data_IF_869270391185
#
_entry.id   IF_869270391185
#
_cell.length_a   1.000
_cell.length_b   1.000
_cell.length_c   1.000
_cell.angle_alpha   90.00
_cell.angle_beta   90.00
_cell.angle_gamma   90.00
#
_symmetry.space_group_name_H-M   'P 1'
#
loop_
_entity.id
_entity.type
_entity.pdbx_description
1 polymer ?
#
# COMPACT_ATOMS: atom_id res chain seq x y z
N UNK A 1 -1.63 35.64 11.28
CA UNK A 1 -0.59 35.64 11.05
C UNK A 1 0.61 34.81 11.77
N UNK A 2 1.16 33.80 11.52
CA UNK A 2 2.06 33.16 12.38
C UNK A 2 2.43 32.16 11.52
N UNK A 3 3.81 32.05 11.46
CA UNK A 3 4.32 31.49 10.82
C UNK A 3 4.48 29.79 11.07
N UNK A 4 4.88 29.06 10.25
CA UNK A 4 5.54 28.12 9.93
C UNK A 4 6.84 27.50 9.57
N UNK A 5 7.17 27.43 10.83
CA UNK A 5 9.05 26.51 10.57
C UNK A 5 8.68 25.70 10.35
N UNK A 6 9.49 25.50 8.66
CA UNK A 6 9.85 24.24 7.72
C UNK A 6 11.28 24.17 8.28
N UNK A 7 11.81 23.15 8.54
CA UNK A 7 12.86 22.78 8.90
C UNK A 7 12.98 21.96 7.64
N UNK A 8 14.19 22.41 6.91
CA UNK A 8 14.73 21.98 5.87
C UNK A 8 16.24 21.16 6.13
N UNK A 9 16.28 20.03 6.32
CA UNK A 9 17.74 19.28 6.43
C UNK A 9 18.25 18.94 5.13
N UNK A 10 19.04 19.80 4.60
CA UNK A 10 19.90 19.52 2.92
C UNK A 10 21.25 18.62 3.86
N UNK A 11 20.96 17.52 2.97
CA UNK A 11 22.67 16.51 3.02
C UNK A 11 23.27 16.78 2.19
N UNK A 12 24.24 17.63 2.56
CA UNK A 12 25.30 18.14 1.36
C UNK A 12 26.18 16.88 1.13
N UNK A 13 25.92 16.03 0.48
CA UNK A 13 27.52 15.20 -0.20
C UNK A 13 28.69 15.97 -0.44
N UNK A 14 29.71 16.23 0.05
CA UNK A 14 30.95 16.40 -0.08
C UNK A 14 31.88 15.26 -1.12
N UNK A 15 32.00 15.68 -2.06
CA UNK A 15 32.83 14.40 -2.69
C UNK A 15 34.16 14.86 -2.17
N UNK A 16 35.44 14.34 -2.02
CA UNK A 16 36.85 14.43 -1.59
C UNK A 16 37.27 12.90 -2.34
N UNK A 17 37.25 13.63 -3.55
CA UNK A 17 38.86 12.82 -4.31
C UNK A 17 40.16 12.76 -3.93
N UNK A 18 40.78 11.61 -4.02
CA UNK A 18 42.10 11.60 -4.01
C UNK A 18 42.71 10.68 -5.04
N UNK A 19 43.24 10.91 -6.23
CA UNK A 19 43.94 10.37 -7.08
C UNK A 19 45.39 9.39 -6.55
N UNK A 20 45.93 8.50 -6.44
CA UNK A 20 47.31 8.55 -6.76
C UNK A 20 47.21 6.86 -7.75
N UNK A 21 48.22 7.08 -8.85
CA UNK A 21 48.21 6.17 -9.93
C UNK A 21 49.90 5.43 -9.75
N UNK A 22 49.70 4.04 -9.87
CA UNK A 22 50.96 3.53 -10.13
C UNK A 22 51.03 2.12 -11.31
N UNK A 23 51.49 2.33 -12.40
CA UNK A 23 52.46 1.37 -13.09
C UNK A 23 51.75 0.11 -13.73
N UNK A 24 51.75 -0.25 -14.94
CA UNK A 24 51.53 -1.18 -16.08
C UNK A 24 53.23 -2.32 -15.88
N UNK A 25 53.58 -3.67 -15.67
CA UNK A 25 53.85 -4.33 -16.48
C UNK A 25 53.81 -5.49 -17.14
N UNK A 26 54.01 -5.70 -18.59
CA UNK A 26 53.99 -6.89 -19.45
C UNK A 26 54.65 -7.91 -18.75
N UNK A 27 54.57 -9.20 -19.04
CA UNK A 27 54.94 -10.36 -20.67
C UNK A 27 54.55 -11.57 -19.96
N UNK A 28 54.32 -12.58 -20.78
CA UNK A 28 54.59 -13.20 -22.00
C UNK A 28 53.70 -14.50 -22.42
N UNK A 29 53.60 -14.82 -23.46
CA UNK A 29 53.11 -16.08 -24.15
C UNK A 29 54.29 -17.53 -24.39
N UNK A 30 54.04 -18.26 -24.65
CA UNK A 30 53.25 -18.43 -25.79
C UNK A 30 52.64 -20.48 -25.67
N UNK A 31 51.49 -19.95 -26.65
CA UNK A 31 50.75 -21.06 -27.61
C UNK A 31 50.78 -22.67 -27.14
N UNK A 32 50.12 -23.59 -26.98
CA UNK A 32 49.79 -24.98 -28.02
C UNK A 32 48.20 -25.18 -27.95
N UNK A 33 48.30 -25.85 -29.01
CA UNK A 33 46.83 -25.99 -29.08
C UNK A 33 46.11 -27.25 -28.74
N UNK A 34 44.65 -27.58 -28.30
CA UNK A 34 44.08 -28.93 -28.24
C UNK A 34 42.66 -28.74 -27.73
N UNK A 35 42.10 -28.99 -28.97
CA UNK A 35 40.71 -29.67 -29.12
C UNK A 35 39.70 -29.44 -28.35
N UNK A 36 38.43 -28.87 -29.20
CA UNK A 36 37.04 -28.66 -29.04
C UNK A 36 36.58 -29.79 -28.39
N UNK A 37 36.03 -29.43 -27.23
CA UNK A 37 35.14 -29.96 -26.45
C UNK A 37 33.91 -28.95 -25.70
N UNK A 38 33.24 -29.15 -26.47
CA UNK A 38 31.80 -27.67 -26.45
C UNK A 38 31.29 -28.90 -25.30
N UNK A 39 31.48 -28.09 -23.69
CA UNK A 39 30.50 -28.37 -22.68
C UNK A 39 29.91 -27.18 -22.82
N UNK A 40 28.61 -26.91 -22.20
CA UNK A 40 27.49 -25.59 -22.39
C UNK A 40 28.07 -25.24 -21.41
N UNK A 41 28.13 -23.55 -21.90
CA UNK A 41 28.35 -22.15 -20.37
C UNK A 41 26.94 -22.66 -19.89
N UNK A 42 27.46 -22.39 -18.63
CA UNK A 42 26.12 -22.44 -17.21
C UNK A 42 25.51 -21.04 -17.76
N UNK A 43 23.80 -21.25 -17.80
CA UNK A 43 23.34 -20.26 -18.26
C UNK A 43 22.56 -19.68 -17.13
N UNK A 44 23.35 -18.77 -16.55
CA UNK A 44 22.31 -18.09 -15.10
C UNK A 44 21.23 -17.81 -15.24
N UNK A 45 20.42 -18.59 -15.51
CA UNK A 45 18.93 -18.59 -15.47
C UNK A 45 18.62 -17.48 -14.34
N UNK A 46 18.37 -16.30 -14.50
CA UNK A 46 17.64 -15.39 -13.77
C UNK A 46 16.00 -16.21 -13.54
N UNK A 47 16.07 -17.32 -12.46
CA UNK A 47 14.80 -17.84 -11.67
C UNK A 47 15.07 -17.29 -10.27
N UNK A 48 15.45 -16.28 -9.33
CA UNK A 48 14.68 -16.41 -8.19
C UNK A 48 14.15 -15.19 -8.23
N UNK A 49 12.70 -14.97 -8.59
CA UNK A 49 11.93 -13.95 -8.07
C UNK A 49 11.18 -14.88 -6.84
N UNK A 50 11.14 -14.02 -5.71
CA UNK A 50 11.09 -14.50 -4.51
C UNK A 50 9.13 -14.61 -4.63
N UNK A 51 8.83 -15.77 -5.10
CA UNK A 51 7.46 -16.28 -5.50
C UNK A 51 6.86 -16.78 -3.52
N UNK A 52 7.89 -16.44 -2.54
CA UNK A 52 7.25 -16.86 -1.12
C UNK A 52 7.06 -15.31 -0.63
N UNK A 53 5.45 -15.02 -0.76
CA UNK A 53 4.36 -14.25 -0.22
C UNK A 53 3.11 -13.73 -1.02
N UNK A 54 2.80 -13.92 -1.70
CA UNK A 54 1.61 -13.50 -2.38
C UNK A 54 0.33 -13.93 -1.86
N UNK A 55 -0.11 -13.73 -1.03
CA UNK A 55 -1.27 -14.62 -0.53
C UNK A 55 -2.93 -14.01 -1.31
N UNK A 56 -3.49 -15.10 -1.50
CA UNK A 56 -4.29 -14.80 -2.84
C UNK A 56 -5.11 -13.52 -2.18
N UNK A 57 -5.54 -13.03 -3.46
CA UNK A 57 -6.18 -11.63 -3.77
C UNK A 57 -7.35 -11.88 -3.06
N UNK A 58 -8.36 -10.83 -2.09
CA UNK A 58 -9.90 -10.95 -2.20
C UNK A 58 -10.25 -10.69 -3.37
N UNK A 59 -11.58 -10.92 -3.29
CA UNK A 59 -12.67 -10.32 -4.42
C UNK A 59 -13.04 -9.37 -4.24
N UNK A 60 -12.51 -8.36 -2.85
CA UNK A 60 -13.03 -6.84 -3.00
C UNK A 60 -12.02 -6.01 -3.24
N UNK A 61 -11.86 -5.35 -4.00
CA UNK A 61 -10.92 -4.25 -4.82
C UNK A 61 -11.49 -3.02 -4.04
N UNK A 62 -10.13 -2.12 -2.93
CA UNK A 62 -10.13 -1.24 -2.32
C UNK A 62 -9.39 -0.17 -3.08
N UNK A 63 -9.73 1.00 -3.25
CA UNK A 63 -8.80 2.26 -3.79
C UNK A 63 -8.63 3.03 -2.84
N UNK A 64 -7.92 3.82 -2.67
CA UNK A 64 -7.69 5.40 -1.98
C UNK A 64 -8.02 6.46 -2.64
N UNK A 65 -8.48 7.57 -1.84
CA UNK A 65 -8.43 8.64 -2.52
C UNK A 65 -7.11 9.53 -3.01
N UNK A 66 -7.16 10.04 -4.24
CA UNK A 66 -5.64 11.07 -4.33
C UNK A 66 -6.51 12.46 -4.60
N UNK A 67 -6.18 13.60 -3.88
CA UNK A 67 -6.18 14.54 -3.43
C UNK A 67 -5.64 15.60 -4.68
N UNK A 68 -6.37 16.74 -5.76
CA UNK A 68 -6.22 17.37 -6.66
C UNK A 68 -6.99 18.67 -6.63
N UNK A 69 -6.52 19.80 -5.84
CA UNK A 69 -7.30 21.28 -5.76
C UNK A 69 -8.74 21.02 -5.31
N UNK A 70 -9.84 21.03 -5.77
CA UNK A 70 -10.88 20.91 -5.97
C UNK A 70 -12.06 19.62 -5.92
N UNK A 71 -10.91 18.68 -6.32
CA UNK A 71 -11.48 17.49 -6.60
C UNK A 71 -10.86 15.77 -5.74
N UNK A 72 -11.44 15.52 -5.81
CA UNK A 72 -10.21 13.84 -5.75
C UNK A 72 -11.27 12.94 -6.77
N UNK A 73 -9.40 11.96 -7.12
CA UNK A 73 -9.42 11.16 -8.41
C UNK A 73 -9.22 9.91 -7.43
N UNK A 74 -9.90 9.08 -8.06
CA UNK A 74 -10.03 7.24 -7.50
C UNK A 74 -9.66 6.81 -8.92
N UNK A 75 -8.18 6.73 -8.54
CA UNK A 75 -7.16 6.04 -9.34
C UNK A 75 -7.63 4.64 -9.46
N UNK A 76 -7.39 4.39 -10.76
CA UNK A 76 -7.66 2.90 -10.95
C UNK A 76 -6.15 2.56 -11.87
N UNK A 77 -5.41 2.79 -11.92
CA UNK A 77 -3.74 2.85 -12.75
C UNK A 77 -2.98 1.28 -12.36
N UNK A 78 -3.42 1.28 -10.83
CA UNK A 78 -2.55 -0.33 -10.47
C UNK A 78 -3.66 -1.47 -11.37
N UNK A 79 -5.01 -1.55 -11.80
CA UNK A 79 -5.63 -2.35 -12.28
C UNK A 79 -5.91 -2.03 -13.74
N UNK A 80 -5.92 -0.80 -13.91
CA UNK A 80 -5.74 -0.66 -15.66
C UNK A 80 -4.40 -0.25 -16.02
N UNK A 81 -3.61 -1.42 -16.30
CA UNK A 81 -2.33 -0.61 -16.62
C UNK A 81 -2.35 0.15 -18.04
N UNK A 82 -1.74 1.34 -17.88
CA UNK A 82 -1.71 2.24 -19.34
C UNK A 82 -0.66 1.89 -20.42
N UNK A 83 -1.07 1.37 -21.55
CA UNK A 83 -0.18 1.63 -22.70
C UNK A 83 0.34 2.18 -23.16
N UNK A 84 1.80 2.17 -23.35
CA UNK A 84 2.09 3.56 -24.21
C UNK A 84 2.06 3.51 -25.69
N UNK A 85 0.91 2.40 -26.29
CA UNK A 85 1.05 2.10 -27.74
C UNK A 85 -0.33 3.40 -27.91
N UNK A 86 0.30 3.91 -29.04
CA UNK A 86 -0.61 4.94 -29.93
C UNK A 86 -2.49 4.67 -29.76
N UNK A 87 -2.17 3.42 -30.17
CA UNK A 87 -3.51 3.07 -30.62
C UNK A 87 -4.64 2.63 -28.81
N UNK A 88 -4.03 3.01 -27.88
CA UNK A 88 -4.05 2.12 -26.53
C UNK A 88 -5.60 2.81 -26.17
N UNK A 89 -6.13 3.86 -26.72
CA UNK A 89 -7.04 4.83 -26.56
C UNK A 89 -7.88 4.80 -24.77
N UNK A 90 -6.28 5.04 -24.10
CA UNK A 90 -7.05 5.38 -22.84
C UNK A 90 -6.56 6.68 -22.14
N UNK A 91 -5.64 7.56 -23.35
CA UNK A 91 -5.90 8.83 -23.27
C UNK A 91 -5.44 9.40 -24.43
N UNK A 92 -5.98 11.09 -24.53
CA UNK A 92 -5.79 11.67 -25.52
C UNK A 92 -4.12 11.72 -26.46
N UNK A 93 -3.89 11.84 -27.64
CA UNK A 93 -2.96 11.97 -28.46
C UNK A 93 -2.78 13.63 -27.76
N UNK A 94 -1.46 13.32 -27.37
CA UNK A 94 -0.91 14.64 -26.33
C UNK A 94 -0.06 15.64 -27.39
N UNK A 95 0.17 15.68 -28.71
CA UNK A 95 1.06 16.13 -29.81
C UNK A 95 0.57 17.66 -30.08
N UNK A 96 -0.73 17.76 -29.94
CA UNK A 96 -1.02 19.31 -29.95
C UNK A 96 -1.80 19.81 -28.40
N UNK A 97 -1.39 19.47 -27.55
CA UNK A 97 -1.26 20.24 -26.06
C UNK A 97 -0.24 20.33 -25.65
N UNK A 98 -0.23 21.90 -25.19
CA UNK A 98 1.08 21.99 -23.92
C UNK A 98 1.15 21.69 -22.85
N UNK A 99 2.34 21.68 -22.41
CA UNK A 99 2.43 21.20 -21.51
C UNK A 99 1.56 21.38 -20.11
N UNK A 100 1.30 22.86 -19.60
CA UNK A 100 0.75 23.15 -18.79
C UNK A 100 -0.93 22.63 -18.98
N UNK A 101 -1.51 22.45 -20.12
CA UNK A 101 -2.74 22.09 -20.61
C UNK A 101 -2.59 20.04 -20.43
N UNK A 102 -1.62 19.65 -20.36
CA UNK A 102 -1.26 18.18 -20.45
C UNK A 102 -1.24 17.80 -18.92
N UNK A 103 -1.20 18.89 -17.66
CA UNK A 103 -1.21 18.24 -16.60
C UNK A 103 -2.37 17.71 -16.61
N UNK A 104 -3.24 17.99 -16.86
CA UNK A 104 -5.24 17.30 -16.40
C UNK A 104 -5.72 17.13 -17.80
N UNK A 105 -6.17 15.77 -17.80
CA UNK A 105 -6.61 15.63 -18.73
C UNK A 105 -8.47 15.04 -18.87
N UNK A 106 -9.71 15.99 -18.59
CA UNK A 106 -10.77 15.70 -18.80
C UNK A 106 -11.15 14.56 -19.68
N UNK A 107 -11.65 13.13 -19.82
CA UNK A 107 -11.46 12.22 -20.27
C UNK A 107 -12.95 12.19 -20.76
N UNK A 108 -13.61 12.36 -21.93
CA UNK A 108 -14.34 12.25 -22.64
C UNK A 108 -15.28 10.96 -22.92
N UNK A 109 -16.39 10.61 -23.30
CA UNK A 109 -17.18 9.54 -23.31
C UNK A 109 -16.41 8.47 -23.76
N UNK A 110 -15.61 8.67 -24.63
CA UNK A 110 -14.89 7.73 -25.69
C UNK A 110 -14.13 6.88 -24.55
N UNK A 111 -13.01 7.90 -24.00
CA UNK A 111 -11.76 6.91 -23.14
C UNK A 111 -12.35 6.44 -22.24
N UNK A 112 -13.80 7.10 -21.43
CA UNK A 112 -14.51 6.71 -20.11
C UNK A 112 -14.79 5.49 -20.54
N UNK A 113 -15.61 4.84 -21.39
CA UNK A 113 -16.01 3.66 -22.03
C UNK A 113 -15.01 2.57 -22.10
N UNK A 114 -14.28 2.87 -22.50
CA UNK A 114 -12.58 1.96 -22.61
C UNK A 114 -12.01 1.67 -21.37
N UNK A 115 -11.88 2.51 -20.77
CA UNK A 115 -11.56 2.34 -19.24
C UNK A 115 -12.58 1.56 -18.36
N UNK A 116 -13.76 1.96 -18.61
CA UNK A 116 -14.67 1.01 -17.74
C UNK A 116 -15.09 -0.33 -18.24
N UNK A 117 -14.60 -0.47 -19.78
CA UNK A 117 -14.80 -2.00 -20.50
C UNK A 117 -13.85 -2.87 -20.06
N UNK A 118 -12.36 -2.47 -20.06
CA UNK A 118 -11.43 -3.31 -19.45
C UNK A 118 -11.68 -3.58 -17.77
N UNK A 119 -11.98 -2.18 -17.33
CA UNK A 119 -12.22 -2.92 -15.70
C UNK A 119 -13.36 -3.46 -15.20
N UNK A 120 -13.97 -3.64 -16.33
CA UNK A 120 -15.25 -4.42 -16.25
C UNK A 120 -16.37 -3.57 -15.19
N UNK A 121 -16.58 -2.66 -15.20
CA UNK A 121 -17.27 -1.79 -14.54
C UNK A 121 -18.51 -1.44 -15.07
N UNK A 122 -19.78 -1.27 -14.91
CA UNK A 122 -20.59 -1.57 -15.62
C UNK A 122 -21.32 0.47 -14.72
N UNK A 123 -22.18 0.93 -16.25
CA UNK A 123 -22.99 1.89 -15.95
C UNK A 123 -23.79 2.28 -14.88
N UNK A 124 -24.15 0.46 -14.76
CA UNK A 124 -25.46 0.88 -13.19
C UNK A 124 -24.33 0.10 -11.78
N UNK A 125 -22.86 0.51 -12.04
CA UNK A 125 -22.70 0.30 -10.73
C UNK A 125 -22.45 1.60 -10.09
N UNK A 126 -22.20 1.68 -8.91
CA UNK A 126 -22.22 2.74 -8.17
C UNK A 126 -20.55 3.12 -7.18
N UNK A 127 -19.91 4.09 -7.27
CA UNK A 127 -18.67 4.17 -6.08
C UNK A 127 -18.91 4.54 -5.24
N UNK A 128 -18.46 3.86 -4.72
CA UNK A 128 -18.58 3.95 -2.64
C UNK A 128 -17.62 4.48 -2.03
N UNK A 129 -17.73 5.32 -1.54
CA UNK A 129 -16.63 6.35 -0.52
C UNK A 129 -17.49 6.19 0.81
N UNK A 130 -16.33 5.39 1.61
CA UNK A 130 -16.39 5.00 3.08
C UNK A 130 -15.52 5.40 4.24
N UNK A 131 -15.58 6.52 4.88
CA UNK A 131 -15.16 6.77 6.30
C UNK A 131 -15.40 6.32 7.52
N UNK A 132 -14.63 4.89 7.47
CA UNK A 132 -14.50 3.66 8.07
C UNK A 132 -14.40 4.62 9.68
N UNK A 133 -14.02 5.99 9.88
CA UNK A 133 -14.18 6.35 10.83
C UNK A 133 -15.17 7.05 12.13
N UNK A 134 -15.67 7.69 10.74
CA UNK A 134 -16.62 8.65 11.44
C UNK A 134 -18.45 7.53 11.05
N UNK A 135 -18.48 6.36 10.06
CA UNK A 135 -19.35 5.75 9.58
C UNK A 135 -19.89 6.90 8.77
N UNK A 136 -19.48 7.30 7.53
CA UNK A 136 -19.90 8.18 6.75
C UNK A 136 -19.87 7.64 5.02
N UNK A 137 -21.00 7.57 4.50
CA UNK A 137 -21.01 6.90 3.07
C UNK A 137 -21.15 8.02 2.21
N UNK A 138 -20.82 8.30 1.05
CA UNK A 138 -20.54 8.95 -0.25
C UNK A 138 -21.30 7.38 -1.52
N UNK A 139 -22.07 7.80 -2.11
CA UNK A 139 -22.44 6.87 -3.21
C UNK A 139 -22.92 7.95 -4.50
N UNK A 140 -22.17 7.22 -5.14
CA UNK A 140 -22.00 7.85 -6.68
C UNK A 140 -22.65 6.80 -7.72
N UNK A 141 -23.55 7.45 -8.82
CA UNK A 141 -23.75 6.44 -10.07
C UNK A 141 -22.48 6.44 -10.82
N UNK A 142 -22.09 5.39 -11.61
CA UNK A 142 -21.19 5.52 -12.28
C UNK A 142 -21.19 5.98 -14.02
N UNK A 143 -22.44 6.01 -14.29
CA UNK A 143 -22.78 6.46 -15.33
C UNK A 143 -22.52 8.34 -15.18
N UNK A 144 -22.65 8.97 -13.41
CA UNK A 144 -22.73 10.33 -13.87
C UNK A 144 -21.68 10.87 -13.25
N UNK A 145 -20.39 9.88 -13.65
CA UNK A 145 -19.04 10.47 -12.64
C UNK A 145 -18.84 10.72 -14.15
N UNK A 146 -17.86 11.83 -14.08
CA UNK A 146 -16.58 12.12 -14.84
C UNK A 146 -15.53 11.35 -14.54
N UNK A 147 -15.04 11.03 -15.97
CA UNK A 147 -13.40 10.70 -15.78
C UNK A 147 -12.15 11.23 -15.98
N UNK A 148 -10.80 11.16 -15.72
CA UNK A 148 -9.89 11.94 -16.16
C UNK A 148 -8.52 11.56 -15.89
N UNK A 149 -7.56 12.14 -16.37
CA UNK A 149 -6.02 11.16 -16.26
C UNK A 149 -5.46 12.86 -15.83
N UNK A 150 -4.48 12.60 -14.55
CA UNK A 150 -3.75 13.36 -13.63
C UNK A 150 -2.39 12.83 -14.18
N UNK A 151 -1.26 14.10 -14.10
CA UNK A 151 -0.23 13.58 -14.22
C UNK A 151 0.05 13.26 -12.94
N UNK A 152 0.97 11.97 -11.86
CA UNK A 152 1.17 11.02 -11.13
C UNK A 152 2.02 12.59 -10.33
N UNK A 153 1.48 11.83 -8.77
CA UNK A 153 2.32 12.74 -7.48
C UNK A 153 3.49 12.87 -7.60
N UNK A 154 4.27 12.19 -8.12
CA UNK A 154 5.73 12.25 -8.07
C UNK A 154 6.17 12.66 -9.41
N UNK A 155 5.30 12.99 -9.92
CA UNK A 155 5.88 14.13 -11.19
C UNK A 155 6.02 13.36 -12.71
N UNK A 156 6.41 14.19 -13.62
CA UNK A 156 7.31 13.62 -14.92
C UNK A 156 7.53 14.96 -15.73
N UNK A 157 8.82 14.43 -16.27
CA UNK A 157 9.13 15.60 -17.47
C UNK A 157 8.48 15.31 -18.46
N UNK A 158 8.74 16.79 -19.48
CA UNK A 158 7.63 16.85 -20.42
C UNK A 158 8.65 16.78 -21.91
N UNK A 159 8.17 16.14 -22.45
CA UNK A 159 6.49 15.57 -23.39
C UNK A 159 6.35 14.60 -22.29
N UNK A 160 5.02 14.60 -21.84
CA UNK A 160 4.45 13.30 -21.17
C UNK A 160 4.20 12.21 -21.64
N UNK A 161 4.10 10.75 -21.52
CA UNK A 161 3.34 9.60 -21.70
C UNK A 161 2.70 9.24 -21.40
N UNK A 162 1.84 8.00 -21.53
CA UNK A 162 0.43 7.41 -21.23
C UNK A 162 0.85 6.66 -19.57
N UNK A 163 2.02 6.46 -19.44
CA UNK A 163 2.39 5.92 -18.19
C UNK A 163 2.83 6.75 -16.98
N UNK A 164 2.88 8.19 -17.55
CA UNK A 164 2.95 9.27 -16.27
C UNK A 164 1.49 9.51 -15.23
N UNK A 165 0.50 9.40 -16.38
CA UNK A 165 -0.82 9.59 -15.45
C UNK A 165 -1.44 8.54 -15.00
N UNK A 166 -2.34 8.77 -13.92
CA UNK A 166 -2.90 8.06 -12.93
C UNK A 166 -4.40 8.40 -13.54
N UNK A 167 -4.85 7.39 -13.89
CA UNK A 167 -6.30 7.34 -14.44
C UNK A 167 -7.63 7.09 -13.80
N UNK A 168 -8.86 7.63 -13.78
CA UNK A 168 -9.57 7.26 -12.70
C UNK A 168 -11.23 8.18 -13.10
N UNK A 169 -12.01 7.70 -11.84
CA UNK A 169 -12.82 8.64 -11.61
C UNK A 169 -13.07 9.83 -10.74
N UNK A 170 -13.29 11.01 -11.09
CA UNK A 170 -13.47 12.30 -10.57
C UNK A 170 -14.34 12.86 -9.80
N UNK A 171 -14.42 13.00 -8.46
CA UNK A 171 -15.74 13.73 -7.72
C UNK A 171 -15.07 15.20 -7.11
N UNK A 172 -15.93 15.64 -7.04
CA UNK A 172 -15.95 17.59 -7.11
C UNK A 172 -15.69 17.27 -5.06
N UNK A 173 -15.17 17.76 -4.58
CA UNK A 173 -14.75 17.85 -3.09
C UNK A 173 -16.01 18.50 -2.14
N UNK A 174 -16.97 19.54 -3.09
CA UNK A 174 -17.75 19.83 -2.48
C UNK A 174 -19.01 18.64 -2.19
N UNK A 175 -18.92 17.90 -3.28
CA UNK A 175 -19.94 16.98 -3.29
C UNK A 175 -19.89 15.74 -1.86
N UNK A 176 -18.53 15.49 -1.03
CA UNK A 176 -18.59 14.63 -0.80
C UNK A 176 -19.13 15.31 1.49
N UNK A 177 -19.81 14.63 1.54
CA UNK A 177 -20.48 14.68 2.86
C UNK A 177 -19.07 14.51 4.19
N UNK A 178 -17.72 13.49 3.48
CA UNK A 178 -16.88 13.36 4.36
C UNK A 178 -15.67 14.74 4.37
N UNK A 179 -15.79 15.13 5.63
CA UNK A 179 -14.48 16.46 5.28
C UNK A 179 -13.22 15.65 5.27
N UNK A 180 -12.30 16.42 4.52
CA UNK A 180 -10.99 16.26 3.64
C UNK A 180 -9.84 16.34 4.76
N UNK A 181 -10.02 16.25 6.33
CA UNK A 181 -9.24 15.92 7.15
C UNK A 181 -9.73 14.10 7.55
N UNK A 182 -10.44 13.70 6.99
CA UNK A 182 -11.23 11.92 7.11
C UNK A 182 -10.73 11.51 5.69
N UNK A 183 -10.15 11.96 4.46
CA UNK A 183 -10.38 10.83 3.63
C UNK A 183 -8.96 9.62 3.54
N UNK A 184 -7.84 10.02 4.21
CA UNK A 184 -7.08 8.88 5.05
C UNK A 184 -7.31 7.69 5.45
N UNK A 185 -8.85 8.22 6.64
CA UNK A 185 -9.61 7.22 6.80
C UNK A 185 -10.98 6.63 6.41
N UNK A 186 -10.90 6.79 4.55
CA UNK A 186 -11.38 6.62 3.57
C UNK A 186 -11.14 5.44 2.45
N UNK A 187 -12.08 4.43 2.54
CA UNK A 187 -12.10 3.84 1.75
C UNK A 187 -12.91 3.52 0.32
N UNK A 188 -12.57 3.10 -0.96
CA UNK A 188 -13.51 3.12 -1.76
C UNK A 188 -13.51 1.67 -2.58
N UNK A 189 -15.00 1.69 -3.05
CA UNK A 189 -14.99 0.76 -3.70
C UNK A 189 -16.25 0.78 -5.08
N UNK A 190 -16.36 -0.24 -6.14
CA UNK A 190 -17.02 0.31 -6.97
C UNK A 190 -17.45 -1.11 -7.20
N UNK A 191 -19.15 -0.83 -8.01
CA UNK A 191 -19.59 -2.20 -8.11
C UNK A 191 -21.13 -2.04 -7.88
N UNK A 192 -21.97 -2.93 -8.23
CA UNK A 192 -23.61 -3.47 -8.24
C UNK A 192 -24.07 -2.47 -6.74
N UNK A 193 -23.60 -2.75 -5.65
CA UNK A 193 -24.43 -3.10 -4.68
C UNK A 193 -22.70 -2.31 -3.48
N UNK A 194 -23.22 -1.49 -2.38
CA UNK A 194 -22.41 -1.05 -1.30
C UNK A 194 -21.51 -2.42 -0.44
N UNK A 195 -20.56 -2.66 -0.33
CA UNK A 195 -19.85 -3.69 -0.11
C UNK A 195 -19.74 -3.26 1.64
N UNK A 196 -19.42 -2.11 1.87
CA UNK A 196 -19.73 -1.85 3.47
C UNK A 196 -20.29 -2.49 4.32
N UNK A 197 -20.45 -2.71 5.80
CA UNK A 197 -21.10 -3.37 6.94
C UNK A 197 -22.11 -1.93 7.82
N UNK A 198 -21.26 -0.47 7.43
CA UNK A 198 -21.89 0.72 7.92
C UNK A 198 -21.43 0.25 9.51
N UNK A 199 -20.75 0.26 9.33
CA UNK A 199 -20.23 -0.14 11.07
C UNK A 199 -19.02 0.57 11.57
N UNK A 200 -18.96 1.99 12.26
CA UNK A 200 -17.61 2.28 12.51
C UNK A 200 -16.85 1.50 13.32
N UNK A 201 -15.57 1.95 12.66
CA UNK A 201 -14.43 0.86 13.03
C UNK A 201 -13.85 1.69 14.62
N UNK A 202 -13.56 0.31 15.31
CA UNK A 202 -12.94 0.70 16.51
C UNK A 202 -11.42 1.00 16.38
N UNK A 203 -10.85 2.22 17.30
CA UNK A 203 -9.68 2.33 17.39
C UNK A 203 -9.30 1.58 18.50
N UNK A 204 -8.16 0.89 17.81
CA UNK A 204 -6.89 0.07 19.21
C UNK A 204 -6.86 0.28 19.84
N UNK A 205 -6.86 0.52 21.84
CA UNK A 205 -6.55 0.84 22.66
C UNK A 205 -5.71 0.41 23.27
N UNK A 206 -4.42 0.25 22.91
CA UNK A 206 -3.38 -0.47 23.32
C UNK A 206 -3.08 -0.93 25.32
N UNK A 207 -3.22 -1.57 25.94
CA UNK A 207 -2.66 -1.25 27.36
C UNK A 207 -1.50 -2.27 27.60
N UNK A 208 -0.51 -1.66 28.33
CA UNK A 208 0.71 -2.52 28.21
C UNK A 208 0.21 -3.55 29.35
N UNK A 209 0.75 -4.96 29.16
CA UNK A 209 0.78 -6.16 30.28
C UNK A 209 1.81 -6.67 30.82
N UNK A 210 1.47 -7.87 31.96
CA UNK A 210 2.83 -8.95 31.86
C UNK A 210 3.04 -9.43 30.95
N UNK A 211 4.27 -10.13 30.39
CA UNK A 211 4.70 -11.21 29.49
C UNK A 211 4.43 -12.24 29.36
N UNK A 212 3.85 -12.74 30.91
CA UNK A 212 2.98 -14.35 31.02
C UNK A 212 1.71 -14.29 30.99
N UNK A 213 0.92 -12.67 30.10
CA UNK A 213 -0.22 -12.96 29.62
C UNK A 213 -0.48 -13.32 28.20
N UNK A 214 0.52 -13.22 27.60
CA UNK A 214 0.39 -13.33 26.43
C UNK A 214 0.29 -14.97 25.97
N UNK A 215 -0.64 -15.18 25.13
CA UNK A 215 -0.64 -16.73 24.49
C UNK A 215 0.20 -17.44 24.23
N UNK A 216 1.00 -18.81 24.95
CA UNK A 216 2.21 -19.30 25.03
C UNK A 216 1.97 -20.24 23.21
N UNK A 217 2.01 -18.78 22.17
CA UNK A 217 1.84 -19.73 20.63
C UNK A 217 3.24 -19.90 20.12
N UNK A 218 4.21 -20.64 19.50
CA UNK A 218 4.90 -20.62 18.80
C UNK A 218 5.01 -20.16 17.62
N UNK A 219 5.96 -18.87 16.94
CA UNK A 219 6.51 -18.23 15.97
C UNK A 219 6.27 -19.46 14.87
N UNK A 220 5.35 -18.75 14.01
CA UNK A 220 5.54 -19.20 12.43
C UNK A 220 7.01 -19.32 12.29
N UNK A 221 7.46 -20.27 12.01
CA UNK A 221 8.78 -20.69 11.05
C UNK A 221 8.77 -19.95 10.28
N UNK A 222 7.65 -19.70 9.33
CA UNK A 222 7.90 -18.31 8.02
C UNK A 222 8.28 -17.41 8.45
N UNK A 223 8.43 -16.71 9.30
CA UNK A 223 8.38 -15.81 9.86
C UNK A 223 10.22 -15.53 11.02
N UNK A 224 10.40 -16.38 10.79
CA UNK A 224 11.64 -16.77 11.90
C UNK A 224 12.81 -15.64 10.92
N UNK A 225 13.31 -15.28 9.99
CA UNK A 225 13.96 -14.54 9.78
C UNK A 225 13.94 -13.13 9.89
N UNK A 226 12.85 -12.57 10.13
CA UNK A 226 12.00 -11.34 10.42
C UNK A 226 12.88 -11.28 12.44
N UNK A 227 12.53 -12.27 13.04
CA UNK A 227 12.80 -12.39 14.29
C UNK A 227 14.12 -12.94 14.85
N UNK A 228 14.52 -13.25 14.09
CA UNK A 228 16.16 -13.54 14.24
C UNK A 228 16.98 -12.26 15.01
N UNK A 229 17.68 -12.35 15.80
CA UNK A 229 18.76 -11.53 16.66
C UNK A 229 17.89 -10.13 17.67
N UNK A 230 16.52 -10.42 17.35
CA UNK A 230 15.59 -9.39 18.22
C UNK A 230 15.53 -10.41 19.30
N UNK A 231 14.77 -9.08 20.54
CA UNK A 231 14.46 -9.27 22.10
C UNK A 231 13.08 -9.55 22.08
N UNK A 232 12.70 -9.88 22.72
CA UNK A 232 11.07 -9.92 23.22
C UNK A 232 11.41 -8.41 24.29
N UNK A 233 10.33 -7.23 23.68
CA UNK A 233 9.94 -6.29 24.98
C UNK A 233 8.48 -6.13 25.15
N UNK A 234 7.82 -4.71 25.31
CA UNK A 234 7.02 -4.97 26.19
C UNK A 234 6.04 -5.58 25.20
N UNK A 235 4.60 -5.95 25.67
CA UNK A 235 3.32 -6.58 25.51
C UNK A 235 2.49 -5.73 25.68
N UNK A 236 1.27 -5.61 24.99
CA UNK A 236 -0.10 -4.66 25.01
C UNK A 236 -1.27 -6.14 24.55
N UNK A 237 -2.49 -5.42 24.96
CA UNK A 237 -3.86 -6.12 25.09
C UNK A 237 -4.61 -5.28 24.19
N UNK A 238 -5.90 -5.43 23.56
CA UNK A 238 -7.29 -4.74 23.54
C UNK A 238 -8.00 -5.88 23.61
N UNK A 239 -8.99 -5.79 24.18
CA UNK A 239 -10.49 -6.20 23.87
C UNK A 239 -11.64 -5.24 22.99
N UNK A 240 -11.88 -6.42 21.99
CA UNK A 240 -13.63 -5.75 21.08
C UNK A 240 -14.26 -7.47 21.16
N UNK A 241 -15.06 -6.60 21.67
CA UNK A 241 -16.65 -8.07 21.97
C UNK A 241 -15.59 -9.12 22.53
N UNK A 242 -16.46 -10.26 21.46
CA UNK A 242 -15.01 -11.61 21.89
C UNK A 242 -13.87 -11.93 21.45
N UNK A 243 -13.42 -10.76 21.17
CA UNK A 243 -12.02 -10.85 20.24
C UNK A 243 -11.36 -10.37 21.70
N UNK A 244 -10.22 -10.99 21.75
CA UNK A 244 -8.80 -10.31 22.52
C UNK A 244 -7.44 -10.32 21.62
N UNK A 245 -6.92 -9.00 21.56
CA UNK A 245 -5.85 -9.06 20.90
C UNK A 245 -4.38 -9.23 21.52
N UNK A 246 -3.65 -9.18 21.45
CA UNK A 246 -2.17 -9.59 21.87
C UNK A 246 -1.32 -9.17 20.89
N UNK A 247 -0.33 -7.89 21.85
CA UNK A 247 0.68 -7.52 20.26
C UNK A 247 2.22 -7.73 21.05
N UNK A 248 3.09 -8.46 20.74
CA UNK A 248 4.28 -8.42 21.37
C UNK A 248 5.56 -7.66 20.55
N UNK A 249 5.92 -6.13 20.99
CA UNK A 249 7.09 -5.93 20.14
C UNK A 249 8.49 -6.63 20.21
N UNK A 250 9.12 -6.91 19.44
CA UNK A 250 10.69 -7.43 19.17
C UNK A 250 11.52 -6.31 19.04
N UNK A 251 12.54 -6.65 19.50
CA UNK A 251 13.88 -5.03 19.53
C UNK A 251 14.77 -6.10 19.20
N UNK A 252 15.41 -4.95 18.34
CA UNK A 252 16.87 -5.12 18.18
C UNK A 252 18.43 -3.92 18.70
N UNK A 253 18.91 -4.00 19.14
CA UNK A 253 19.81 -2.66 19.88
C UNK A 253 18.77 -1.71 21.01
N UNK A 254 17.81 -2.30 21.04
CA UNK A 254 16.71 -1.70 21.78
C UNK A 254 16.00 -0.64 21.34
N UNK A 255 16.03 -0.49 19.75
CA UNK A 255 14.73 -0.31 18.82
C UNK A 255 13.91 -1.26 18.86
N UNK A 256 12.67 -0.89 18.58
CA UNK A 256 11.25 -1.53 18.09
C UNK A 256 11.68 -2.26 16.74
N UNK A 257 11.97 -3.21 15.89
CA UNK A 257 11.71 -3.82 14.80
C UNK A 257 10.96 -4.14 14.19
N UNK A 258 9.93 -5.18 15.04
CA UNK A 258 9.35 -6.18 14.66
C UNK A 258 8.16 -5.95 15.47
N UNK A 259 6.76 -6.49 15.23
CA UNK A 259 5.80 -6.87 15.74
C UNK A 259 4.95 -7.93 15.95
N UNK A 260 4.22 -8.80 16.36
CA UNK A 260 3.37 -9.79 16.04
C UNK A 260 2.32 -9.51 16.84
N UNK A 261 1.47 -9.90 16.52
CA UNK A 261 -0.32 -9.52 16.68
C UNK A 261 -0.72 -10.96 16.72
N UNK A 262 -1.69 -11.26 17.80
CA UNK A 262 -2.45 -12.68 18.34
C UNK A 262 -3.44 -11.98 18.54
N UNK A 263 -4.64 -12.69 17.73
CA UNK A 263 -6.13 -12.45 18.08
C UNK A 263 -6.66 -13.74 18.47
N UNK A 264 -7.14 -13.90 19.90
CA UNK A 264 -7.91 -15.02 20.40
C UNK A 264 -9.53 -14.81 20.46
N UNK A 265 -10.23 -16.31 20.07
CA UNK A 265 -11.63 -15.87 20.53
C UNK A 265 -11.71 -16.26 22.14
N UNK A 266 -12.02 -15.35 22.47
CA UNK A 266 -12.23 -15.08 24.08
C UNK A 266 -13.10 -16.31 24.72
N UNK A 267 -13.83 -17.38 23.84
CA UNK A 267 -15.07 -18.22 24.71
C UNK A 267 -14.16 -19.02 24.39
N UNK A 268 -13.63 -19.09 23.30
CA UNK A 268 -12.84 -20.99 22.65
C UNK A 268 -11.64 -21.08 22.84
N UNK A 269 -10.71 -19.48 23.43
CA UNK A 269 -9.65 -19.52 23.66
C UNK A 269 -8.53 -19.86 22.43
N UNK A 270 -9.33 -20.27 21.43
CA UNK A 270 -8.55 -20.45 19.39
C UNK A 270 -7.71 -19.10 19.36
N UNK A 271 -6.54 -19.08 19.03
CA UNK A 271 -6.17 -18.20 18.11
C UNK A 271 -6.46 -18.19 16.59
N UNK A 272 -7.30 -16.95 16.23
CA UNK A 272 -8.33 -17.06 15.28
C UNK A 272 -7.68 -15.99 14.05
N UNK A 273 -6.35 -15.28 14.34
CA UNK A 273 -5.38 -14.17 13.41
C UNK A 273 -4.12 -14.37 14.08
N UNK A 274 -3.26 -14.50 13.17
CA UNK A 274 -1.71 -14.09 13.36
C UNK A 274 -1.02 -13.11 12.54
N UNK A 275 -0.41 -11.93 12.31
CA UNK A 275 0.05 -11.69 12.05
C UNK A 275 1.36 -10.86 12.29
N UNK A 276 2.36 -10.96 11.45
CA UNK A 276 3.62 -10.32 11.96
C UNK A 276 3.88 -8.76 10.60
N UNK A 277 4.39 -8.09 11.85
CA UNK A 277 5.00 -6.78 11.07
C UNK A 277 6.31 -6.08 11.27
N UNK A 278 6.70 -5.59 10.35
CA UNK A 278 8.48 -5.37 10.84
C UNK A 278 9.13 -3.88 10.00
N UNK A 279 10.04 -3.81 10.33
CA UNK A 279 10.64 -2.30 9.35
C UNK A 279 11.70 -3.34 8.28
N UNK A 280 11.47 -2.40 7.03
CA UNK A 280 12.17 -2.98 6.28
C UNK A 280 12.65 -1.81 4.66
N UNK A 281 12.84 -1.78 3.73
CA UNK A 281 12.84 -1.10 2.89
C UNK A 281 11.61 -0.63 2.54
N UNK A 282 10.80 -1.29 2.52
CA UNK A 282 9.29 -1.29 1.55
C UNK A 282 8.44 -0.42 3.21
N UNK A 283 8.35 -0.59 4.21
CA UNK A 283 7.70 -0.05 5.12
C UNK A 283 8.85 0.25 6.53
N UNK A 284 7.75 0.93 7.52
CA UNK A 284 8.50 0.78 8.63
C UNK A 284 6.97 0.85 9.72
N UNK A 285 7.18 0.55 10.77
CA UNK A 285 6.15 0.24 12.08
C UNK A 285 5.44 1.28 12.40
N UNK A 286 3.85 1.63 12.17
CA UNK A 286 3.77 2.79 12.79
C UNK A 286 3.50 2.99 14.07
N UNK A 287 3.44 3.90 14.75
CA UNK A 287 3.70 4.02 16.47
C UNK A 287 2.14 3.62 16.84
N UNK A 288 2.22 2.88 18.23
CA UNK A 288 1.34 2.37 18.47
C UNK A 288 -0.10 3.44 19.60
N UNK A 289 -1.27 3.33 18.77
CA UNK A 289 -2.14 4.45 19.60
C UNK A 289 -2.40 4.13 21.12
N UNK A 290 -2.50 5.65 21.71
CA UNK A 290 -2.75 5.48 22.84
C UNK A 290 -1.33 5.32 23.74
N UNK A 291 -0.03 4.63 23.09
CA UNK A 291 1.27 4.67 23.73
C UNK A 291 2.36 5.37 23.53
N UNK A 292 2.46 5.86 22.28
CA UNK A 292 3.19 7.18 21.52
C UNK A 292 2.25 8.20 21.63
N UNK A 293 3.37 9.19 21.36
CA UNK A 293 2.69 10.84 21.72
C UNK A 293 2.29 11.19 20.73
N UNK A 294 2.74 11.06 19.84
CA UNK A 294 1.89 11.62 18.22
C UNK A 294 0.70 11.96 18.00
N UNK A 295 -0.40 11.33 18.76
CA UNK A 295 -1.65 12.16 18.49
C UNK A 295 -2.31 11.57 17.81
N UNK A 296 -1.60 10.61 16.32
CA UNK A 296 -2.23 10.16 15.37
C UNK A 296 -2.74 8.80 15.96
N UNK A 297 -4.28 8.47 15.01
CA UNK A 297 -4.89 7.24 15.05
C UNK A 297 -4.34 6.46 14.21
N UNK A 298 -3.40 5.37 14.35
CA UNK A 298 -2.97 4.42 13.32
C UNK A 298 -3.89 3.19 13.22
N UNK A 299 -3.86 2.21 14.15
CA UNK A 299 -4.51 0.64 14.09
C UNK A 299 -5.97 0.93 14.40
N UNK A 300 -6.47 0.25 13.70
CA UNK A 300 -8.13 -0.02 13.52
C UNK A 300 -8.45 -1.14 13.46
N UNK A 301 -9.72 -1.86 14.41
CA UNK A 301 -10.42 -2.90 13.95
C UNK A 301 -11.55 -2.74 14.09
N UNK A 302 -12.36 -3.80 13.27
CA UNK A 302 -13.89 -4.15 13.66
C UNK A 302 -14.34 -4.93 12.07
N UNK A 303 -15.99 -4.71 12.19
CA UNK A 303 -16.69 -5.03 11.07
C UNK A 303 -16.25 -4.13 9.93
N UNK A 304 -15.51 -4.13 8.79
CA UNK A 304 -15.34 -2.84 7.54
C UNK A 304 -16.76 -3.84 6.57
N UNK A 305 -16.49 -4.99 6.61
CA UNK A 305 -17.04 -5.65 5.22
C UNK A 305 -18.53 -6.53 5.45
N UNK A 306 -19.51 -6.35 4.30
CA UNK A 306 -20.50 -7.44 5.01
C UNK A 306 -20.27 -8.30 4.28
N UNK A 307 -20.77 -9.58 5.40
CA UNK A 307 -20.44 -10.74 5.13
C UNK A 307 -19.17 -11.36 5.22
N UNK A 308 -18.26 -10.87 5.43
CA UNK A 308 -16.73 -11.27 5.96
C UNK A 308 -16.31 -11.36 6.84
N UNK A 309 -15.25 -11.59 7.71
CA UNK A 309 -14.90 -11.42 8.71
C UNK A 309 -14.29 -9.91 9.43
N UNK A 310 -14.30 -9.64 10.79
CA UNK A 310 -13.78 -8.12 10.99
C UNK A 310 -11.81 -8.52 10.80
N UNK A 311 -11.54 -6.87 10.29
CA UNK A 311 -10.50 -6.25 10.14
C UNK A 311 -10.04 -6.09 11.44
N UNK A 312 -8.28 -6.20 11.18
CA UNK A 312 -7.40 -5.37 12.13
C UNK A 312 -5.84 -5.24 11.34
N UNK A 313 -6.26 -3.71 10.87
CA UNK A 313 -4.96 -2.99 10.06
C UNK A 313 -4.25 -1.58 10.69
N UNK A 314 -3.29 -1.14 9.92
CA UNK A 314 -2.42 0.33 10.52
C UNK A 314 -1.52 0.06 11.18
N UNK A 315 -0.85 -1.24 11.14
CA UNK A 315 0.38 -1.37 11.47
C UNK A 315 1.61 -0.93 11.38
N UNK A 316 1.87 -0.60 10.39
CA UNK A 316 3.05 -0.52 9.18
C UNK A 316 2.60 1.33 8.54
N UNK A 317 3.23 1.64 7.85
CA UNK A 317 3.38 2.88 6.45
C UNK A 317 3.97 1.65 5.82
N UNK A 318 3.63 1.81 4.28
CA UNK A 318 4.53 1.61 3.57
C UNK A 318 4.55 3.05 2.99
N UNK A 319 6.49 2.40 2.47
CA UNK A 319 7.44 3.21 1.70
C UNK A 319 7.20 2.89 0.20
N UNK A 320 7.05 1.86 -0.19
CA UNK A 320 7.34 1.28 -1.44
C UNK A 320 5.79 -0.01 -1.24
N UNK A 321 4.72 0.17 -1.91
CA UNK A 321 3.71 -0.96 -2.65
C UNK A 321 2.35 -0.08 -2.11
N UNK A 322 1.29 -1.01 -1.85
CA UNK A 322 0.25 -0.08 -0.61
C UNK A 322 0.06 -1.05 0.57
N UNK A 323 -0.75 -0.35 1.55
CA UNK A 323 -0.54 -0.89 3.04
C UNK A 323 -2.24 -2.31 2.70
N UNK A 324 -2.51 -3.48 3.07
CA UNK A 324 -2.90 -4.34 3.00
C UNK A 324 -3.96 -3.85 4.39
N UNK A 325 -4.90 -4.77 3.87
CA UNK A 325 -6.33 -4.82 4.55
C UNK A 325 -6.51 -6.39 5.12
N UNK A 326 -5.91 -7.05 5.86
CA UNK A 326 -6.34 -8.55 6.84
C UNK A 326 -7.45 -8.77 7.24
N UNK A 327 -8.06 -9.68 7.31
CA UNK A 327 -9.51 -10.08 7.85
C UNK A 327 -8.47 -10.57 8.84
N UNK A 328 -9.49 -10.81 10.30
CA UNK A 328 -9.32 -11.87 10.89
C UNK A 328 -9.89 -12.42 11.42
N UNK A 329 -9.19 -13.79 10.30
CA UNK A 329 -9.15 -15.16 9.75
C UNK A 329 -7.96 -15.74 9.28
N UNK A 330 -7.73 -17.16 9.08
CA UNK A 330 -7.19 -17.81 9.04
C UNK A 330 -7.41 -18.34 7.33
N UNK A 331 -8.54 -18.32 6.26
CA UNK A 331 -8.88 -18.29 5.55
C UNK A 331 -8.70 -17.80 4.01
N UNK A 332 -9.25 -16.18 5.34
CA UNK A 332 -9.99 -15.49 4.25
C UNK A 332 -8.33 -14.69 3.24
N UNK A 333 -8.88 -14.31 2.33
CA UNK A 333 -7.81 -13.49 1.57
C UNK A 333 -7.66 -12.20 1.77
N UNK A 334 -6.41 -11.87 2.26
CA UNK A 334 -6.18 -10.03 2.36
C UNK A 334 -6.44 -9.81 1.02
N UNK A 335 -6.99 -8.11 1.48
CA UNK A 335 -6.84 -7.15 0.40
C UNK A 335 -5.96 -6.42 0.46
N UNK A 336 -5.65 -6.21 -0.52
CA UNK A 336 -4.32 -5.28 -1.14
C UNK A 336 -5.17 -3.86 -1.84
N UNK A 337 -4.62 -2.91 -1.23
CA UNK A 337 -5.16 -1.41 -1.67
C UNK A 337 -4.65 -1.57 -2.54
N UNK A 338 -5.35 -0.56 -3.74
CA UNK A 338 -5.39 0.12 -5.01
C UNK A 338 -4.93 1.68 -4.30
N UNK A 339 -3.64 1.73 -4.38
CA UNK A 339 -2.90 3.29 -3.73
C UNK A 339 -2.37 3.93 -4.97
N UNK A 340 -1.94 3.57 -6.24
CA UNK A 340 -1.76 4.32 -7.37
C UNK A 340 0.07 4.29 -7.21
N UNK A 341 0.91 3.13 -6.33
CA UNK A 341 1.97 3.13 -6.00
C UNK A 341 3.05 2.99 -6.80
N UNK A 342 3.67 4.04 -7.53
CA UNK A 342 4.31 4.04 -8.81
C UNK A 342 5.85 4.21 -8.50
N UNK A 343 6.69 3.94 -7.20
CA UNK A 343 7.73 3.94 -6.89
C UNK A 343 8.14 2.64 -7.35
#
# INVERSE_FOLDING_TARGET
>A
MRLLYISLASCLFLSCTNKKTSDQQKTTSPKKTATEKTTAADTLTETETDDYLTPPKSDIRVYDLSQFDSRVLISLSDDYVLSSHKDSLAIPDLKNFEEEESQYLPLGLKYKKVMMSKMRIAETDSLFIYDYSANILNAFAVKDLNAAAYINIYGAEWPYEASDYMIGFEVEKKLLKIPESNYYTSFVCIGPKNPFAMKKLQTIKWKEIAASKIPSVPVNPKYDRFMKGTTKKNVYSYTNGDLQYFLQDYAEKGDVTGRRLLVENKTTHEIVFENYYYNDEGGALTPLNFINPDGEIHQWTGKLFKNKPDVAFGFEYASFGCSTIPFISKTEPVIFRSCDNRH
#
